data_IF_437829383824
#
_entry.id   IF_437829383824
#
_cell.length_a   1.000
_cell.length_b   1.000
_cell.length_c   1.000
_cell.angle_alpha   90.00
_cell.angle_beta   90.00
_cell.angle_gamma   90.00
#
_symmetry.space_group_name_H-M   'P 1'
#
loop_
_entity.id
_entity.type
_entity.pdbx_description
1 polymer ?
#
# COMPACT_ATOMS: atom_id res chain seq x y z
N UNK A 1 -15.79 25.27 7.08
CA UNK A 1 -14.94 25.82 5.81
C UNK A 1 -13.51 25.22 5.99
N UNK A 2 -13.33 24.39 4.97
CA UNK A 2 -11.41 23.84 4.66
C UNK A 2 -10.40 25.02 4.68
N UNK A 3 -10.31 25.30 5.59
CA UNK A 3 -8.88 26.00 6.05
C UNK A 3 -7.61 25.05 4.61
N UNK A 4 -7.18 26.22 3.35
CA UNK A 4 -6.35 26.15 2.75
C UNK A 4 -4.97 26.54 2.77
N UNK A 5 -3.98 26.06 2.92
CA UNK A 5 -2.61 26.48 3.00
C UNK A 5 -1.85 26.11 2.18
N UNK A 6 -1.13 27.10 0.95
CA UNK A 6 0.19 26.23 0.26
C UNK A 6 1.47 26.01 0.91
N UNK A 7 1.58 25.14 0.56
CA UNK A 7 2.90 24.70 1.21
C UNK A 7 4.00 24.30 0.17
N UNK A 8 4.96 24.19 -0.30
CA UNK A 8 5.67 23.35 -1.11
C UNK A 8 6.51 22.29 -0.40
N UNK A 9 6.47 21.22 -1.35
CA UNK A 9 7.37 19.91 -0.87
C UNK A 9 7.84 19.45 -1.93
N UNK A 10 9.32 19.28 -1.34
CA UNK A 10 9.90 18.79 -3.01
C UNK A 10 9.71 16.77 -3.14
N UNK A 11 9.83 16.62 -3.79
CA UNK A 11 9.73 14.94 -3.90
C UNK A 11 10.71 14.81 -5.34
N UNK A 12 10.91 13.35 -5.03
CA UNK A 12 11.42 12.78 -6.46
C UNK A 12 10.49 12.73 -7.69
N UNK A 13 11.21 12.57 -8.77
CA UNK A 13 10.41 13.02 -9.84
C UNK A 13 9.66 11.97 -10.49
N UNK A 14 10.40 10.40 -9.66
CA UNK A 14 9.78 9.25 -10.07
C UNK A 14 8.06 9.15 -9.08
N UNK A 15 8.31 9.90 -7.93
CA UNK A 15 7.29 10.35 -7.25
C UNK A 15 6.06 10.77 -7.72
N UNK A 16 6.60 12.15 -8.35
CA UNK A 16 5.65 12.63 -9.29
C UNK A 16 4.90 12.19 -10.41
N UNK A 17 5.55 11.19 -10.96
CA UNK A 17 4.99 10.74 -12.13
C UNK A 17 4.01 9.40 -11.61
N UNK A 18 4.44 9.05 -10.73
CA UNK A 18 3.43 7.81 -10.15
C UNK A 18 2.14 8.89 -9.20
N UNK A 19 2.23 9.72 -8.58
CA UNK A 19 1.37 10.73 -8.25
C UNK A 19 0.23 11.05 -10.13
N UNK A 20 0.90 11.52 -10.44
CA UNK A 20 0.60 12.02 -12.09
C UNK A 20 -0.28 10.92 -12.89
N UNK A 21 -0.18 9.59 -12.64
CA UNK A 21 -0.90 8.11 -13.27
C UNK A 21 -1.58 7.51 -12.52
N UNK A 22 -1.58 8.38 -10.85
CA UNK A 22 -2.94 7.97 -10.51
C UNK A 22 -3.97 8.61 -9.76
N UNK A 23 -3.64 10.43 -10.60
CA UNK A 23 -4.70 11.34 -10.87
C UNK A 23 -5.97 11.23 -11.67
N UNK A 24 -6.89 11.01 -11.24
CA UNK A 24 -8.03 11.02 -12.27
C UNK A 24 -8.63 12.39 -12.92
N UNK A 25 -9.30 12.14 -13.67
CA UNK A 25 -10.20 13.17 -14.27
C UNK A 25 -10.82 14.45 -13.11
N UNK A 26 -10.81 15.55 -13.41
CA UNK A 26 -11.00 16.61 -12.65
C UNK A 26 -10.56 16.34 -11.13
N UNK A 27 -9.43 15.77 -10.48
CA UNK A 27 -8.92 15.70 -9.40
C UNK A 27 -7.75 16.98 -9.83
N UNK A 28 -7.28 17.17 -8.21
CA UNK A 28 -6.46 17.69 -7.68
C UNK A 28 -5.62 16.95 -7.97
N UNK A 29 -4.32 17.76 -7.63
CA UNK A 29 -2.93 16.88 -6.24
C UNK A 29 -3.18 16.63 -4.44
N UNK A 30 -4.09 17.68 -3.95
CA UNK A 30 -4.24 17.17 -2.92
C UNK A 30 -5.67 16.52 -2.75
N UNK A 31 -6.45 16.41 -4.02
CA UNK A 31 -7.50 15.31 -3.73
C UNK A 31 -7.24 13.45 -3.66
N UNK A 32 -5.81 14.03 -4.72
CA UNK A 32 -5.00 12.63 -4.99
C UNK A 32 -4.15 12.32 -3.54
N UNK A 33 -3.26 12.65 -3.20
CA UNK A 33 -3.23 12.64 -1.68
C UNK A 33 -4.24 12.18 -0.83
N UNK A 34 -4.78 13.07 -0.58
CA UNK A 34 -6.17 12.75 0.55
C UNK A 34 -6.92 11.67 0.38
N UNK A 35 -7.15 10.76 -1.09
CA UNK A 35 -7.25 9.63 -1.26
C UNK A 35 -6.69 8.39 -0.93
N UNK A 36 -5.25 8.84 -1.35
CA UNK A 36 -4.40 7.63 -0.84
C UNK A 36 -4.21 7.53 0.82
N UNK A 37 -4.19 8.52 1.13
CA UNK A 37 -4.03 8.46 2.86
C UNK A 37 -5.11 8.16 3.35
N UNK A 38 -6.32 8.86 2.83
CA UNK A 38 -7.54 8.02 3.80
C UNK A 38 -8.12 6.41 2.92
N UNK A 39 -7.11 5.66 2.43
CA UNK A 39 -7.48 4.55 1.77
C UNK A 39 -7.16 3.59 2.85
N UNK A 40 -8.27 3.74 3.91
CA UNK A 40 -8.07 2.59 4.78
C UNK A 40 -8.19 1.26 4.12
N UNK A 41 -7.31 -0.02 4.39
CA UNK A 41 -7.23 -0.95 3.88
C UNK A 41 -8.29 -1.10 4.36
N UNK A 42 -9.67 -1.40 4.22
CA UNK A 42 -10.73 -2.37 4.46
C UNK A 42 -10.74 -3.90 4.49
N UNK A 43 -10.03 -4.23 5.53
CA UNK A 43 -10.12 -6.37 5.28
C UNK A 43 -11.50 -6.38 5.77
N UNK A 44 -12.64 -5.53 6.05
CA UNK A 44 -14.34 -6.25 6.63
C UNK A 44 -14.64 -6.58 5.01
N UNK A 45 -14.23 -6.37 3.99
CA UNK A 45 -14.65 -7.07 2.70
C UNK A 45 -14.46 -8.85 2.47
N UNK A 46 -13.04 -8.80 3.40
CA UNK A 46 -12.59 -10.41 3.78
C UNK A 46 -13.15 -10.83 4.31
N UNK A 47 -13.84 -10.33 5.53
CA UNK A 47 -14.07 -11.14 6.64
C UNK A 47 -15.22 -12.47 6.23
N UNK A 48 -15.19 -13.52 6.33
CA UNK A 48 -15.48 -14.96 6.05
C UNK A 48 -15.73 -15.30 4.62
N UNK A 49 -14.38 -14.76 3.98
CA UNK A 49 -14.31 -15.57 2.87
C UNK A 49 -13.57 -16.61 2.64
N UNK A 50 -12.75 -16.67 3.46
CA UNK A 50 -12.30 -17.83 3.81
C UNK A 50 -12.87 -18.65 5.07
N UNK A 51 -12.65 -20.29 4.67
CA UNK A 51 -13.81 -21.44 6.04
C UNK A 51 -11.67 -21.17 6.66
N UNK A 52 -11.85 -21.81 7.90
CA UNK A 52 -10.82 -21.65 8.48
C UNK A 52 -9.53 -22.20 8.63
N UNK A 53 -10.06 -23.92 7.19
CA UNK A 53 -9.01 -24.50 6.65
C UNK A 53 -8.13 -23.35 5.70
N UNK A 54 -8.95 -22.79 4.59
CA UNK A 54 -8.34 -21.78 3.84
C UNK A 54 -7.59 -21.07 4.45
N UNK A 55 -7.92 -20.50 5.73
CA UNK A 55 -7.00 -19.58 6.62
C UNK A 55 -5.86 -20.03 6.74
N UNK A 56 -5.82 -21.40 7.39
CA UNK A 56 -4.46 -21.84 7.94
C UNK A 56 -3.50 -22.18 6.77
N UNK A 57 -4.14 -22.33 5.55
CA UNK A 57 -3.47 -22.70 4.46
C UNK A 57 -2.48 -21.35 3.91
N UNK A 58 -3.57 -20.50 4.08
CA UNK A 58 -2.67 -18.82 3.72
C UNK A 58 -0.99 -18.63 4.63
N UNK A 59 -1.99 -18.99 5.98
CA UNK A 59 -0.91 -18.40 7.09
C UNK A 59 0.37 -19.55 7.10
N UNK A 60 0.14 -21.07 6.66
CA UNK A 60 1.36 -21.44 6.22
C UNK A 60 2.12 -21.38 5.37
N UNK A 61 1.53 -20.38 4.33
CA UNK A 61 2.18 -20.20 3.01
C UNK A 61 2.78 -18.65 3.40
N UNK A 62 2.61 -18.17 4.02
CA UNK A 62 2.75 -16.33 4.24
C UNK A 62 4.28 -16.91 4.94
N UNK A 63 4.09 -17.60 6.15
CA UNK A 63 5.45 -18.05 7.24
C UNK A 63 6.35 -18.84 6.04
N UNK A 64 5.79 -19.82 4.89
CA UNK A 64 7.11 -20.13 4.86
C UNK A 64 7.33 -19.42 3.97
N UNK A 65 6.97 -18.31 3.06
CA UNK A 65 7.81 -17.14 2.23
C UNK A 65 8.84 -16.39 2.99
N UNK A 66 8.34 -16.18 4.31
CA UNK A 66 8.70 -15.22 5.42
C UNK A 66 10.47 -16.03 5.48
N UNK A 67 10.13 -17.35 5.69
CA UNK A 67 11.41 -17.61 6.28
C UNK A 67 12.58 -17.84 5.16
N UNK A 68 11.79 -18.01 4.01
CA UNK A 68 12.62 -18.05 2.50
C UNK A 68 13.28 -16.63 2.04
N UNK A 69 12.63 -15.83 2.45
CA UNK A 69 13.31 -14.18 2.34
C UNK A 69 14.35 -14.15 3.32
N UNK A 70 14.28 -14.51 4.91
CA UNK A 70 15.07 -14.04 5.67
C UNK A 70 16.03 -14.90 5.41
N UNK A 71 16.24 -16.52 4.96
CA UNK A 71 17.06 -17.27 4.11
C UNK A 71 17.93 -16.25 2.89
N UNK A 72 17.30 -16.19 2.27
CA UNK A 72 17.89 -14.83 1.17
C UNK A 72 18.82 -13.70 1.24
N UNK A 73 18.26 -13.19 2.14
CA UNK A 73 18.33 -11.68 2.91
C UNK A 73 19.99 -12.10 3.12
N UNK A 74 19.85 -13.41 4.20
CA UNK A 74 21.30 -13.83 4.63
C UNK A 74 22.22 -14.17 3.64
N UNK A 75 21.97 -14.88 2.62
CA UNK A 75 22.88 -14.82 1.17
C UNK A 75 23.63 -13.93 0.48
N UNK A 76 22.64 -12.92 0.81
CA UNK A 76 23.14 -11.59 -0.29
C UNK A 76 24.12 -10.62 0.75
N UNK A 77 24.20 -11.39 1.89
CA UNK A 77 25.37 -10.37 2.63
C UNK A 77 26.88 -11.05 3.25
N UNK A 78 27.05 -11.94 2.44
CA UNK A 78 28.52 -12.80 2.37
C UNK A 78 29.01 -12.95 0.54
#
# INVERSE_FOLDING_TARGET
>A
MIEMASKTIMIQEEIYLKLMNLKKNNESFNDVIDRLIKKEQHLKPFFGLFTETEGDIIEMSIEQAKKENEIADLDRTE
#
